data_IF_472401298021
#
_entry.id   IF_472401298021
#
_cell.length_a   1.000
_cell.length_b   1.000
_cell.length_c   1.000
_cell.angle_alpha   90.00
_cell.angle_beta   90.00
_cell.angle_gamma   90.00
#
_symmetry.space_group_name_H-M   'P 1'
#
loop_
_entity.id
_entity.type
_entity.pdbx_description
1 polymer ?
#
# COMPACT_ATOMS: atom_id res chain seq x y z
N UNK A 1 20.31 4.10 -0.97
CA UNK A 1 19.13 2.88 -0.34
C UNK A 1 18.08 3.77 -0.83
N UNK A 2 16.82 3.23 -1.63
CA UNK A 2 15.64 3.43 -2.27
C UNK A 2 14.85 2.59 -1.29
N UNK A 3 14.24 3.26 -0.24
CA UNK A 3 13.35 2.48 0.86
C UNK A 3 12.24 3.43 0.53
N UNK A 4 11.22 2.29 -0.40
CA UNK A 4 10.02 2.75 -0.82
C UNK A 4 9.13 1.59 -1.67
N UNK A 5 8.19 1.52 -1.93
CA UNK A 5 7.26 1.45 -3.17
C UNK A 5 7.57 2.13 -4.49
N UNK A 6 7.84 0.82 -5.48
CA UNK A 6 8.04 0.95 -6.42
C UNK A 6 6.36 1.00 -7.55
N UNK A 7 6.91 1.38 -8.84
CA UNK A 7 6.04 1.45 -9.87
C UNK A 7 5.91 -0.10 -10.18
N UNK A 8 4.93 -0.92 -10.53
CA UNK A 8 5.06 -2.24 -10.90
C UNK A 8 5.33 -3.25 -9.57
N UNK A 9 5.16 -2.55 -8.31
CA UNK A 9 5.33 -3.25 -6.86
C UNK A 9 3.59 -4.55 -6.59
N UNK A 10 4.42 -5.98 -6.67
CA UNK A 10 2.62 -5.71 -6.40
C UNK A 10 2.72 -6.07 -4.75
N UNK A 11 1.12 -5.54 -4.53
CA UNK A 11 1.00 -5.80 -3.17
C UNK A 11 -0.68 -6.37 -2.73
N UNK A 12 -0.52 -6.79 -1.64
CA UNK A 12 -1.89 -7.31 -1.14
C UNK A 12 -2.51 -6.51 0.17
N UNK A 13 -3.55 -6.14 -0.31
CA UNK A 13 -4.09 -5.48 1.07
C UNK A 13 -4.37 -6.45 1.96
N UNK A 14 -4.06 -5.94 3.15
CA UNK A 14 -4.14 -6.77 4.69
C UNK A 14 -5.38 -6.41 5.39
N UNK A 15 -5.00 -5.05 5.56
CA UNK A 15 -6.13 -4.39 6.58
C UNK A 15 -6.33 -2.68 6.06
N UNK A 16 -7.81 -2.63 6.25
CA UNK A 16 -8.18 -1.10 5.96
C UNK A 16 -8.92 -0.98 7.33
N UNK A 17 -8.28 0.47 7.99
CA UNK A 17 -8.88 1.21 9.10
C UNK A 17 -10.42 2.18 8.36
N UNK A 18 -10.63 1.87 9.54
CA UNK A 18 -11.84 3.01 9.82
C UNK A 18 -11.89 4.20 8.98
N UNK A 19 -13.13 4.78 9.13
CA UNK A 19 -12.80 5.92 8.53
C UNK A 19 -11.40 7.38 8.33
N UNK A 20 -11.34 7.31 6.86
CA UNK A 20 -10.15 7.84 6.53
C UNK A 20 -8.75 7.36 7.16
N UNK A 21 -8.60 6.32 7.62
CA UNK A 21 -7.64 5.56 8.45
C UNK A 21 -6.45 4.75 7.34
N UNK A 22 -5.12 4.44 8.34
CA UNK A 22 -4.05 4.12 7.13
C UNK A 22 -4.39 2.46 6.71
N UNK A 23 -3.94 2.05 5.42
CA UNK A 23 -4.28 1.21 5.14
C UNK A 23 -2.74 0.26 4.98
N UNK A 24 -2.92 -0.66 5.80
CA UNK A 24 -1.92 -2.34 5.06
C UNK A 24 -1.79 -2.77 4.69
N UNK A 25 -1.05 -2.85 3.91
CA UNK A 25 -0.63 -4.04 2.63
C UNK A 25 1.11 -4.71 3.04
N UNK A 26 0.92 -5.88 2.63
CA UNK A 26 1.93 -6.62 2.26
C UNK A 26 2.49 -6.54 1.07
N UNK A 27 3.98 -6.12 0.99
CA UNK A 27 5.00 -6.06 0.00
C UNK A 27 6.07 -7.18 0.73
N UNK A 28 5.45 -8.35 -0.02
CA UNK A 28 6.56 -9.60 -0.33
C UNK A 28 6.53 -10.15 1.39
N UNK A 29 7.85 -9.63 1.81
CA UNK A 29 7.47 -10.31 2.99
C UNK A 29 7.71 -9.44 4.53
N UNK A 30 7.63 -8.59 4.15
CA UNK A 30 7.07 -7.31 5.19
C UNK A 30 5.72 -6.69 4.99
N UNK A 31 5.34 -5.70 6.19
CA UNK A 31 4.06 -4.91 6.42
C UNK A 31 4.06 -3.44 5.82
N UNK A 32 3.91 -2.76 5.74
CA UNK A 32 3.43 -1.75 5.28
C UNK A 32 2.36 -0.96 5.92
N UNK A 33 2.27 0.33 6.44
CA UNK A 33 0.90 1.70 6.73
C UNK A 33 0.87 2.28 6.00
N UNK A 34 0.25 2.63 4.64
CA UNK A 34 0.17 3.73 4.59
C UNK A 34 -0.90 4.91 4.97
N UNK A 35 -0.74 5.98 5.25
CA UNK A 35 -1.25 7.07 5.72
C UNK A 35 -2.52 7.89 4.32
N UNK A 36 -3.31 7.82 4.54
CA UNK A 36 -4.52 8.16 3.79
C UNK A 36 -4.18 9.49 2.58
N UNK A 37 -3.33 10.44 3.06
CA UNK A 37 -2.57 11.09 2.42
C UNK A 37 -1.60 10.95 1.03
N UNK A 38 -0.86 9.26 1.68
CA UNK A 38 -0.03 8.78 0.74
C UNK A 38 -1.11 7.95 -0.24
N UNK A 39 -1.63 7.10 0.33
CA UNK A 39 -2.69 6.36 -0.85
C UNK A 39 -3.53 7.37 -1.65
N UNK A 40 -3.94 8.48 -1.72
CA UNK A 40 -4.14 9.14 -2.83
C UNK A 40 -3.25 9.42 -4.12
N UNK A 41 -2.32 9.26 -3.80
CA UNK A 41 -0.84 10.02 -4.48
C UNK A 41 -0.71 7.85 -5.59
N UNK A 42 -1.01 6.98 -5.07
CA UNK A 42 -0.43 5.69 -5.85
C UNK A 42 -1.96 5.14 -6.54
N UNK A 43 -1.44 4.93 -7.66
CA UNK A 43 -2.21 4.11 -8.81
C UNK A 43 -1.72 2.60 -8.79
N UNK A 44 -3.44 1.91 -8.34
CA UNK A 44 -3.28 0.74 -8.21
C UNK A 44 -4.01 -0.04 -9.99
N UNK A 45 -3.64 -1.00 -10.02
CA UNK A 45 -4.46 -1.63 -10.89
C UNK A 45 -4.97 -3.35 -10.26
N UNK A 46 -5.83 -4.11 -10.64
CA UNK A 46 -6.18 -5.58 -10.36
C UNK A 46 -5.17 -6.59 -10.89
N UNK A 47 -4.39 -7.13 -10.61
CA UNK A 47 -3.78 -7.87 -10.98
C UNK A 47 -4.62 -9.20 -11.21
N UNK A 48 -5.23 -9.47 -12.53
CA UNK A 48 -5.87 -10.46 -12.91
C UNK A 48 -5.15 -12.00 -13.17
#
# INVERSE_FOLDING_TARGET
MEMGLLPGTIIRIVKQAPFSGAVEIKVRDYYLSLRPEDIGNITVQKQE
#
